data_IF_432699244798
#
_entry.id   IF_432699244798
#
_cell.length_a   1.000
_cell.length_b   1.000
_cell.length_c   1.000
_cell.angle_alpha   90.00
_cell.angle_beta   90.00
_cell.angle_gamma   90.00
#
_symmetry.space_group_name_H-M   'P 1'
#
loop_
_entity.id
_entity.type
_entity.pdbx_description
1 polymer ?
#
# COMPACT_ATOMS: atom_id res chain seq x y z
N UNK A 1 -35.61 0.93 18.69
CA UNK A 1 -34.39 1.92 18.87
C UNK A 1 -33.47 0.82 18.46
N UNK A 2 -32.35 1.27 17.93
CA UNK A 2 -31.21 0.62 18.10
C UNK A 2 -30.37 1.23 19.30
N UNK A 3 -29.72 0.06 20.28
CA UNK A 3 -29.03 0.72 21.14
C UNK A 3 -27.64 1.11 21.02
N UNK A 4 -27.09 2.27 21.35
CA UNK A 4 -25.82 2.71 20.98
C UNK A 4 -24.75 1.97 22.03
N UNK A 5 -23.71 1.57 20.99
CA UNK A 5 -22.91 1.22 21.55
C UNK A 5 -21.97 2.01 21.88
N UNK A 6 -20.53 1.80 22.75
CA UNK A 6 -19.20 2.13 22.86
C UNK A 6 -17.83 1.43 22.58
N UNK A 7 -17.17 2.46 22.05
CA UNK A 7 -15.66 1.70 21.64
C UNK A 7 -15.25 0.76 23.16
N UNK A 8 -15.17 -0.02 23.02
CA UNK A 8 -14.51 -0.79 24.16
C UNK A 8 -12.67 -0.72 24.09
N UNK A 9 -12.37 -2.14 24.46
CA UNK A 9 -10.53 -2.26 23.73
C UNK A 9 -10.45 -2.14 22.23
N UNK A 10 -9.58 -1.31 22.31
CA UNK A 10 -9.09 -1.43 20.70
C UNK A 10 -8.12 -2.44 20.60
N UNK A 11 -7.49 -3.46 19.78
CA UNK A 11 -6.38 -4.13 19.65
C UNK A 11 -6.30 -4.46 17.95
N UNK A 12 -5.00 -3.73 17.97
CA UNK A 12 -4.39 -3.94 16.36
C UNK A 12 -3.48 -5.10 16.29
N UNK A 13 -3.11 -6.12 15.42
CA UNK A 13 -2.53 -6.86 15.00
C UNK A 13 -2.09 -6.37 13.99
N UNK A 14 -0.42 -6.81 13.70
CA UNK A 14 0.18 -6.44 12.77
C UNK A 14 1.35 -7.25 11.86
N UNK A 15 0.72 -8.06 11.30
CA UNK A 15 1.62 -9.80 10.93
C UNK A 15 2.43 -9.25 9.53
N UNK A 16 3.21 -9.73 9.70
CA UNK A 16 4.63 -9.86 8.36
C UNK A 16 4.16 -10.74 7.69
N UNK A 17 4.61 -11.05 6.58
CA UNK A 17 4.62 -12.17 5.21
C UNK A 17 5.17 -13.50 5.72
N UNK A 18 6.41 -13.22 6.15
CA UNK A 18 7.29 -13.86 6.97
C UNK A 18 6.86 -14.02 8.17
N UNK A 19 6.43 -14.54 9.15
CA UNK A 19 6.07 -14.87 11.00
C UNK A 19 7.39 -14.48 11.34
N UNK A 20 7.06 -14.04 12.23
CA UNK A 20 8.31 -13.49 13.52
C UNK A 20 7.93 -13.28 14.83
N UNK A 21 8.80 -12.90 15.61
CA UNK A 21 8.47 -12.52 17.15
C UNK A 21 7.61 -11.49 17.24
N UNK A 22 6.28 -11.41 18.23
CA UNK A 22 5.66 -10.88 17.94
C UNK A 22 5.67 -9.91 19.57
N UNK A 23 5.87 -8.50 19.56
CA UNK A 23 6.18 -7.78 20.70
C UNK A 23 4.37 -6.99 20.87
N UNK A 24 3.91 -7.08 22.04
CA UNK A 24 2.74 -6.43 22.79
C UNK A 24 3.60 -5.10 23.37
N UNK A 25 2.57 -3.83 23.19
CA UNK A 25 2.88 -2.22 23.53
C UNK A 25 1.37 -1.54 23.30
N UNK A 26 1.40 -0.82 24.33
CA UNK A 26 0.13 0.41 24.42
C UNK A 26 0.59 1.98 23.55
N UNK A 27 0.08 2.03 22.29
CA UNK A 27 -0.40 3.17 21.60
C UNK A 27 -0.90 4.13 22.17
N UNK A 28 -0.93 4.89 22.77
CA UNK A 28 -2.14 5.84 23.44
C UNK A 28 -2.94 4.78 24.52
N UNK A 29 -4.47 4.71 24.32
CA UNK A 29 -4.99 3.30 24.77
C UNK A 29 -5.32 2.64 23.87
N UNK A 30 -4.36 2.19 22.93
CA UNK A 30 -5.10 1.21 22.24
C UNK A 30 -3.90 0.21 22.28
N UNK A 31 -3.96 -1.44 22.22
CA UNK A 31 -3.24 -2.22 22.26
C UNK A 31 -3.03 -2.54 20.93
N UNK A 32 -1.38 -2.80 20.87
CA UNK A 32 -0.61 -2.97 19.50
C UNK A 32 0.28 -4.15 19.87
N UNK A 33 0.04 -5.27 18.76
CA UNK A 33 0.55 -6.58 18.89
C UNK A 33 1.26 -6.89 17.45
N UNK A 34 2.74 -6.53 17.23
CA UNK A 34 3.31 -6.66 15.81
C UNK A 34 4.41 -7.18 15.95
N UNK A 35 4.64 -8.12 14.86
CA UNK A 35 5.39 -8.89 14.27
C UNK A 35 6.98 -8.13 14.11
N UNK A 36 7.96 -8.59 14.63
CA UNK A 36 9.31 -7.98 14.42
C UNK A 36 9.43 -8.02 13.24
N UNK A 37 10.99 -7.77 11.79
CA UNK A 37 10.74 -6.20 12.78
C UNK A 37 9.40 -5.72 11.96
N UNK A 38 8.99 -4.50 12.81
CA UNK A 38 8.07 -3.61 12.83
C UNK A 38 8.28 -2.59 11.13
N UNK A 39 7.35 -2.71 10.87
CA UNK A 39 7.33 -1.85 9.37
C UNK A 39 6.44 -0.33 9.27
N UNK A 40 5.84 -0.05 10.01
CA UNK A 40 5.42 1.06 9.94
C UNK A 40 5.76 1.32 11.57
N UNK A 41 6.24 2.95 11.54
CA UNK A 41 5.83 4.32 12.31
C UNK A 41 5.39 3.72 13.56
N UNK A 42 4.78 3.81 14.70
CA UNK A 42 4.00 3.70 15.83
C UNK A 42 3.15 5.57 15.91
N UNK A 43 3.37 6.11 15.46
CA UNK A 43 3.14 7.63 15.01
C UNK A 43 2.07 7.52 13.97
N UNK A 44 2.32 7.05 12.88
CA UNK A 44 1.55 7.16 11.55
C UNK A 44 0.45 5.98 12.47
N UNK A 45 0.21 4.98 12.75
CA UNK A 45 -0.20 3.89 12.84
C UNK A 45 -1.38 4.93 14.07
N UNK A 46 -0.68 5.55 15.03
CA UNK A 46 -1.71 6.32 16.11
C UNK A 46 -2.67 7.44 15.42
N UNK A 47 -2.22 8.06 14.30
CA UNK A 47 -2.94 9.41 13.47
C UNK A 47 -3.93 8.23 12.34
N UNK A 48 -3.98 7.28 12.29
CA UNK A 48 -4.65 6.35 10.99
C UNK A 48 -5.68 5.88 11.71
N UNK A 49 -5.63 6.06 13.27
CA UNK A 49 -6.92 5.36 13.17
C UNK A 49 -7.90 6.27 14.22
N UNK A 50 -9.11 6.45 13.31
CA UNK A 50 -10.10 7.23 13.89
C UNK A 50 -10.91 6.70 14.95
N UNK A 51 -10.63 5.77 15.84
CA UNK A 51 -11.70 4.58 16.48
C UNK A 51 -10.83 4.96 17.92
N UNK A 52 -11.48 5.83 19.28
CA UNK A 52 -10.81 6.02 20.27
C UNK A 52 -11.56 5.09 21.08
N UNK A 53 -11.15 4.52 22.12
CA UNK A 53 -11.75 3.92 23.81
C UNK A 53 -12.77 4.81 24.35
N UNK A 54 -14.10 4.18 24.29
CA UNK A 54 -14.58 5.26 25.20
C UNK A 54 -15.95 6.15 24.36
N UNK A 55 -15.61 6.17 22.93
CA UNK A 55 -16.34 6.73 22.33
C UNK A 55 -17.68 6.28 21.94
N UNK A 56 -18.37 6.92 21.27
CA UNK A 56 -19.58 6.31 20.22
C UNK A 56 -18.97 5.30 19.04
N UNK A 57 -19.35 4.32 19.15
CA UNK A 57 -19.25 3.19 17.75
C UNK A 57 -20.10 3.45 16.97
N UNK A 58 -19.53 3.92 16.11
CA UNK A 58 -19.97 4.29 14.29
C UNK A 58 -19.38 3.41 13.52
N UNK A 59 -20.34 2.90 12.10
CA UNK A 59 -20.13 2.35 11.26
C UNK A 59 -19.13 3.24 10.41
N UNK A 60 -19.61 4.50 10.51
CA UNK A 60 -18.49 5.04 9.64
C UNK A 60 -17.33 5.97 10.40
N UNK A 61 -17.61 5.73 11.40
CA UNK A 61 -15.57 5.46 12.40
C UNK A 61 -14.81 4.17 12.19
N UNK A 62 -15.29 3.46 11.58
CA UNK A 62 -15.14 1.93 11.30
C UNK A 62 -14.53 2.02 9.86
N UNK A 63 -15.24 2.26 8.76
CA UNK A 63 -15.47 2.52 7.44
C UNK A 63 -14.10 3.73 7.16
N UNK A 64 -14.01 4.95 8.10
CA UNK A 64 -13.00 5.54 8.15
C UNK A 64 -11.61 5.14 8.26
N UNK A 65 -11.23 4.42 9.44
CA UNK A 65 -10.04 3.89 10.29
C UNK A 65 -9.62 2.97 9.16
N UNK A 66 -10.69 1.86 8.11
CA UNK A 66 -10.27 0.94 7.52
C UNK A 66 -9.76 1.31 6.24
N UNK A 67 -10.58 2.59 5.34
CA UNK A 67 -9.92 3.50 4.59
C UNK A 67 -8.57 4.12 4.65
N UNK A 68 -8.29 4.62 6.33
CA UNK A 68 -6.71 5.07 6.54
C UNK A 68 -6.11 4.68 6.00
N UNK A 69 -6.58 3.23 6.79
CA UNK A 69 -5.30 1.79 6.71
C UNK A 69 -5.24 1.47 4.93
N UNK A 70 -6.11 1.12 4.65
CA UNK A 70 -5.71 0.97 3.20
C UNK A 70 -5.55 2.23 2.40
N UNK A 71 -5.06 3.16 2.69
CA UNK A 71 -4.49 4.43 2.14
C UNK A 71 -3.05 4.27 2.43
N UNK A 72 -2.44 3.85 3.13
CA UNK A 72 -1.40 4.05 3.38
C UNK A 72 -0.57 2.27 2.60
N UNK A 73 -1.03 2.68 1.73
CA UNK A 73 -1.12 1.09 0.53
C UNK A 73 0.58 0.21 0.80
N UNK A 74 0.25 0.21 2.21
CA UNK A 74 1.74 -1.18 2.89
C UNK A 74 0.91 -2.08 3.60
N UNK A 75 -0.31 -2.27 3.59
CA UNK A 75 -0.75 -3.44 3.97
C UNK A 75 -1.57 -4.22 2.68
N UNK A 76 -1.27 -5.73 2.39
CA UNK A 76 -2.07 -6.95 1.69
C UNK A 76 -3.33 -6.79 2.35
N UNK A 77 -4.02 -6.67 3.44
CA UNK A 77 -4.83 -6.77 4.13
C UNK A 77 -5.36 -6.20 5.00
N UNK A 78 -6.56 -5.59 5.23
CA UNK A 78 -6.71 -4.97 6.70
C UNK A 78 -8.18 -5.02 6.95
N UNK A 79 -8.51 -6.15 7.83
CA UNK A 79 -9.69 -6.28 8.74
C UNK A 79 -10.20 -6.11 9.56
N UNK A 80 -11.04 -5.52 9.83
CA UNK A 80 -11.60 -4.84 11.09
C UNK A 80 -12.99 -5.30 11.68
N UNK A 81 -12.61 -6.10 12.75
CA UNK A 81 -13.74 -6.58 13.50
C UNK A 81 -14.40 -5.89 14.54
N UNK A 82 -15.24 -6.84 15.03
CA UNK A 82 -15.67 -6.02 16.00
C UNK A 82 -16.83 -6.91 16.81
N UNK A 83 -16.51 -7.09 18.22
CA UNK A 83 -16.78 -8.15 19.04
C UNK A 83 -17.85 -7.33 20.45
N UNK A 84 -18.84 -8.10 20.41
CA UNK A 84 -19.46 -7.58 21.86
C UNK A 84 -18.97 -7.89 22.97
N UNK A 85 -18.61 -6.71 24.11
CA UNK A 85 -18.45 -7.67 25.78
C UNK A 85 -19.23 -8.29 26.30
N UNK A 86 -19.16 -9.40 26.18
CA UNK A 86 -20.15 -10.36 27.04
C UNK A 86 -21.28 -10.25 27.60
N UNK A 87 -22.55 -9.63 27.29
CA UNK A 87 -23.62 -9.04 27.99
C UNK A 87 -23.74 -9.83 28.93
N UNK A 88 -23.37 -10.50 30.05
CA UNK A 88 -23.35 -10.51 31.43
C UNK A 88 -22.87 -9.57 32.40
N UNK A 89 -22.01 -8.32 31.68
CA UNK A 89 -21.90 -7.17 32.86
C UNK A 89 -22.35 -5.72 32.18
N UNK A 90 -23.41 -6.04 31.25
CA UNK A 90 -24.46 -5.03 31.54
C UNK A 90 -23.24 -3.79 30.55
N UNK A 91 -22.72 -4.60 29.60
CA UNK A 91 -21.77 -3.18 29.18
C UNK A 91 -22.63 -3.20 27.31
N UNK A 92 -23.03 -1.66 27.03
CA UNK A 92 -22.93 -1.58 25.83
C UNK A 92 -21.55 -1.19 25.47
N UNK A 93 -20.94 -2.22 25.04
CA UNK A 93 -19.39 -1.75 24.52
C UNK A 93 -19.25 -3.01 23.59
N UNK A 94 -18.34 -2.74 22.33
CA UNK A 94 -17.68 -3.17 21.27
C UNK A 94 -16.42 -3.19 21.80
N UNK A 95 -15.74 -4.37 21.61
CA UNK A 95 -14.49 -4.44 21.57
C UNK A 95 -13.72 -4.75 19.74
N UNK A 96 -13.24 -3.75 19.64
CA UNK A 96 -12.46 -3.56 18.12
C UNK A 96 -11.26 -4.47 18.19
N UNK A 97 -10.85 -5.10 16.88
CA UNK A 97 -10.04 -5.77 16.69
C UNK A 97 -9.67 -5.19 15.24
N UNK A 98 -8.46 -4.73 14.97
CA UNK A 98 -7.82 -5.11 13.63
C UNK A 98 -6.67 -5.71 13.40
N UNK A 99 -7.10 -6.09 12.27
CA UNK A 99 -6.01 -7.34 11.85
C UNK A 99 -5.28 -6.59 10.74
N UNK A 100 -3.99 -6.76 10.37
CA UNK A 100 -3.52 -6.19 9.31
C UNK A 100 -1.86 -6.55 8.91
N UNK A 101 -2.02 -7.28 7.78
CA UNK A 101 -1.19 -7.76 7.10
C UNK A 101 -0.44 -6.95 6.29
N UNK A 102 0.72 -6.77 6.51
CA UNK A 102 1.66 -6.11 5.39
C UNK A 102 2.07 -6.75 4.11
N UNK A 103 2.09 -6.12 3.44
CA UNK A 103 2.55 -6.76 1.80
C UNK A 103 4.11 -6.13 1.36
N UNK A 104 4.34 -7.00 0.44
CA UNK A 104 5.87 -6.69 -0.26
C UNK A 104 6.11 -5.46 -0.53
N UNK A 105 7.34 -4.73 0.17
CA UNK A 105 7.24 -3.53 0.16
C UNK A 105 8.05 -2.79 -1.39
N UNK A 106 8.53 -4.16 -2.05
CA UNK A 106 9.24 -3.63 -3.09
C UNK A 106 8.51 -4.16 -4.33
N UNK A 107 8.05 -3.84 -5.51
CA UNK A 107 7.58 -4.05 -7.11
C UNK A 107 8.36 -3.81 -8.02
N UNK A 108 8.79 -4.91 -8.70
CA UNK A 108 9.26 -4.52 -9.69
C UNK A 108 8.65 -4.72 -11.26
N UNK A 109 8.56 -4.08 -12.18
CA UNK A 109 7.70 -4.44 -13.34
C UNK A 109 8.88 -4.42 -14.97
N UNK A 110 8.76 -5.39 -15.30
CA UNK A 110 9.50 -5.03 -17.01
C UNK A 110 8.49 -5.27 -17.90
N UNK A 111 8.34 -3.84 -19.04
CA UNK A 111 7.51 -3.68 -20.19
C UNK A 111 8.13 -3.80 -21.43
N UNK A 112 7.49 -4.27 -22.35
CA UNK A 112 7.91 -4.28 -23.43
C UNK A 112 6.57 -4.00 -24.22
N UNK A 113 7.35 -3.04 -25.30
CA UNK A 113 6.36 -2.50 -26.42
C UNK A 113 7.33 -2.22 -28.20
N UNK A 114 6.16 -2.49 -29.07
CA UNK A 114 6.70 -2.07 -30.61
C UNK A 114 5.83 -1.15 -30.55
N UNK A 115 6.68 -0.07 -31.01
CA UNK A 115 6.12 1.55 -31.49
C UNK A 115 6.30 1.89 -33.02
N UNK A 116 5.09 1.54 -33.52
CA UNK A 116 4.85 2.05 -35.43
C UNK A 116 4.42 3.78 -35.54
N UNK A 117 5.38 4.34 -35.89
CA UNK A 117 4.55 5.56 -36.65
C UNK A 117 3.94 5.74 -38.05
N UNK A 118 3.36 6.59 -37.96
CA UNK A 118 2.78 7.12 -39.28
C UNK A 118 3.93 7.43 -40.44
N UNK A 119 5.42 7.80 -40.07
CA UNK A 119 6.40 8.50 -40.87
C UNK A 119 7.17 7.20 -41.22
N UNK A 120 6.62 6.01 -41.03
CA UNK A 120 7.52 4.94 -41.39
C UNK A 120 8.56 4.27 -40.58
N UNK A 121 8.32 4.77 -39.29
CA UNK A 121 9.51 4.04 -38.30
C UNK A 121 8.90 3.53 -37.89
N UNK A 122 9.42 1.72 -37.19
CA UNK A 122 9.27 1.26 -35.85
C UNK A 122 10.35 0.85 -35.12
N UNK A 123 10.14 0.32 -34.16
CA UNK A 123 11.33 -0.43 -33.09
C UNK A 123 10.41 -0.42 -31.79
N UNK A 124 11.38 -1.28 -31.09
CA UNK A 124 11.16 -2.12 -29.64
C UNK A 124 11.24 -1.20 -28.46
N UNK A 125 10.38 -0.92 -27.78
CA UNK A 125 10.22 0.05 -26.19
C UNK A 125 10.56 -0.97 -25.24
N UNK A 126 11.74 -0.68 -24.18
CA UNK A 126 11.60 -1.31 -22.91
C UNK A 126 11.13 -0.51 -21.51
N UNK A 127 11.23 -0.89 -21.01
CA UNK A 127 10.25 0.10 -19.77
C UNK A 127 10.78 -1.03 -18.63
N UNK A 128 11.37 -0.24 -17.49
CA UNK A 128 12.12 -1.14 -16.73
C UNK A 128 11.21 -0.18 -15.42
N UNK A 129 10.69 -0.56 -14.06
CA UNK A 129 10.12 0.14 -13.20
C UNK A 129 10.54 -0.69 -12.09
N UNK A 130 10.72 0.24 -10.99
CA UNK A 130 10.98 -0.44 -9.93
C UNK A 130 10.69 0.50 -8.47
N UNK A 131 9.22 0.06 -7.92
CA UNK A 131 9.09 1.24 -6.76
C UNK A 131 9.19 0.50 -5.53
N UNK A 132 9.26 1.06 -4.31
CA UNK A 132 9.13 0.57 -2.90
C UNK A 132 8.16 1.44 -1.83
N UNK A 133 7.09 0.39 -1.85
CA UNK A 133 6.06 1.67 -1.05
C UNK A 133 6.03 1.58 0.64
N UNK A 134 7.16 1.43 0.77
CA UNK A 134 7.57 1.58 2.56
C UNK A 134 8.92 1.99 3.09
N UNK A 135 9.96 2.74 2.14
CA UNK A 135 11.17 2.41 2.72
C UNK A 135 11.44 3.40 3.79
N UNK A 136 10.80 4.15 4.16
CA UNK A 136 10.88 5.10 5.75
C UNK A 136 10.13 4.21 6.63
N UNK A 137 9.27 3.54 6.43
CA UNK A 137 8.18 3.02 7.53
C UNK A 137 7.09 4.08 7.94
N UNK A 138 6.63 5.13 6.58
CA UNK A 138 5.57 6.21 6.78
C UNK A 138 4.63 5.38 5.92
N UNK A 139 4.86 4.79 4.68
CA UNK A 139 3.63 4.63 3.82
C UNK A 139 4.22 5.01 2.57
N UNK A 140 5.52 5.85 2.00
CA UNK A 140 6.41 6.46 1.12
C UNK A 140 6.19 5.58 0.29
N UNK A 141 6.07 6.39 -0.90
CA UNK A 141 6.12 5.57 -2.15
C UNK A 141 7.81 6.12 -3.24
N UNK A 142 8.42 5.43 -3.33
CA UNK A 142 9.59 5.22 -4.29
C UNK A 142 9.14 4.79 -5.37
N UNK A 143 9.39 5.56 -6.29
CA UNK A 143 9.48 4.28 -7.85
C UNK A 143 10.63 5.02 -8.95
N UNK A 144 11.52 4.25 -9.69
CA UNK A 144 12.28 4.38 -9.97
C UNK A 144 11.92 3.89 -11.30
N UNK A 145 11.56 5.12 -12.73
CA UNK A 145 11.18 4.33 -14.12
C UNK A 145 12.50 4.44 -15.04
N UNK A 146 12.87 3.55 -15.97
CA UNK A 146 13.86 3.59 -16.29
C UNK A 146 13.23 3.10 -18.53
N UNK A 147 13.15 4.13 -19.37
CA UNK A 147 12.70 3.68 -20.52
C UNK A 147 13.89 3.76 -21.79
N UNK A 148 14.04 2.88 -22.29
CA UNK A 148 14.63 2.73 -23.61
C UNK A 148 13.87 2.34 -24.86
N UNK A 149 13.69 3.42 -26.27
CA UNK A 149 13.37 2.76 -27.40
C UNK A 149 14.56 2.81 -28.19
N UNK A 150 14.25 2.16 -29.41
CA UNK A 150 15.24 1.93 -30.72
C UNK A 150 14.00 1.61 -31.81
N UNK A 151 14.23 3.22 -32.73
CA UNK A 151 13.46 3.31 -33.93
C UNK A 151 14.28 3.05 -34.66
N UNK A 152 13.94 2.62 -35.87
CA UNK A 152 14.68 2.30 -37.33
C UNK A 152 13.42 2.62 -38.93
N UNK A 153 13.63 3.07 -39.81
CA UNK A 153 12.70 3.92 -40.56
C UNK A 153 12.86 2.51 -41.66
N UNK A 154 11.25 2.16 -41.88
CA UNK A 154 11.34 1.09 -42.99
C UNK A 154 10.42 2.39 -44.02
N UNK A 155 10.81 1.64 -45.53
CA UNK A 155 10.45 2.30 -46.06
C UNK A 155 10.74 3.28 -47.51
N UNK A 156 12.31 3.40 -47.23
CA UNK A 156 12.67 4.53 -47.90
C UNK A 156 13.50 3.43 -48.82
N UNK A 157 13.30 2.70 -50.32
CA UNK A 157 14.09 1.78 -51.11
C UNK A 157 14.90 2.70 -51.72
N UNK A 158 15.06 3.67 -52.17
CA UNK A 158 15.70 4.60 -52.68
C UNK A 158 17.14 5.44 -51.99
N UNK A 159 17.66 5.31 -51.10
CA UNK A 159 18.55 5.44 -50.19
C UNK A 159 19.50 4.40 -49.44
N UNK A 160 20.37 4.29 -50.32
CA UNK A 160 21.32 3.43 -49.29
C UNK A 160 22.10 2.78 -48.42
N UNK A 161 21.12 3.80 -47.09
CA UNK A 161 21.50 3.89 -45.83
C UNK A 161 20.40 3.10 -44.90
N UNK A 162 20.56 2.29 -43.72
CA UNK A 162 19.88 2.00 -42.59
C UNK A 162 19.95 3.50 -42.16
N UNK A 163 19.19 4.23 -41.91
CA UNK A 163 19.28 5.43 -40.28
C UNK A 163 18.16 4.87 -39.37
N UNK A 164 19.50 3.94 -38.74
CA UNK A 164 18.94 3.91 -37.32
C UNK A 164 19.39 4.84 -36.32
N UNK A 165 18.51 5.12 -35.34
CA UNK A 165 18.31 6.23 -34.49
C UNK A 165 17.86 6.18 -33.08
N UNK A 166 18.88 6.07 -32.10
CA UNK A 166 18.42 5.95 -31.13
C UNK A 166 17.78 7.13 -30.86
N UNK A 167 16.35 7.02 -30.35
CA UNK A 167 15.35 7.97 -30.34
C UNK A 167 14.69 8.78 -28.94
N UNK A 168 15.02 7.54 -27.95
CA UNK A 168 14.76 8.40 -26.69
C UNK A 168 15.21 7.44 -25.32
N UNK A 169 15.43 8.07 -24.35
CA UNK A 169 16.04 7.26 -23.24
C UNK A 169 15.35 8.76 -22.05
N UNK A 170 14.23 8.12 -21.32
CA UNK A 170 13.79 8.63 -19.91
C UNK A 170 14.25 8.41 -18.72
N UNK A 171 14.84 9.23 -17.88
CA UNK A 171 14.89 8.55 -16.27
C UNK A 171 13.82 9.64 -15.75
N UNK A 172 13.04 8.93 -15.03
CA UNK A 172 12.08 9.54 -14.21
C UNK A 172 12.47 8.90 -12.73
N UNK A 173 12.41 9.80 -11.61
CA UNK A 173 12.05 9.81 -9.92
C UNK A 173 10.96 10.10 -9.48
N UNK A 174 9.61 9.68 -9.46
CA UNK A 174 8.63 10.06 -8.15
C UNK A 174 8.37 9.21 -7.07
#
# INVERSE_FOLDING_TARGET
ALKPYRVGDITVRLTNIKPGPADTFRLRDVRVIAQRPMKIRPKILSRTLSLEPGQLFTVDAQNRTQTALNKLGIFRSVNLGVTPLDSLRGADTLDVVIDAQFDYPLEAALETDVTSKSNSFIGPGITFKVSNNNLFRGGEVLAVKLNGSYEWQTGNKNSGGRSSRLNSYELGLN
#
